data_IF_475052719616
#
_entry.id   IF_475052719616
#
_cell.length_a   1.000
_cell.length_b   1.000
_cell.length_c   1.000
_cell.angle_alpha   90.00
_cell.angle_beta   90.00
_cell.angle_gamma   90.00
#
_symmetry.space_group_name_H-M   'P 1'
#
loop_
_entity.id
_entity.type
_entity.pdbx_description
1 polymer ?
#
# COMPACT_ATOMS: atom_id res chain seq x y z
N UNK A 1 31.60 44.31 -15.99
CA UNK A 1 31.84 45.72 -16.66
C UNK A 1 30.14 45.76 -16.51
N UNK A 2 29.62 47.14 -16.72
CA UNK A 2 28.56 47.42 -16.05
C UNK A 2 27.33 46.81 -17.38
N UNK A 3 28.01 47.19 -19.39
CA UNK A 3 27.42 46.64 -19.94
C UNK A 3 27.17 45.18 -20.30
N UNK A 4 28.01 44.06 -19.58
CA UNK A 4 28.06 42.72 -19.03
C UNK A 4 26.84 42.25 -18.08
N UNK A 5 26.84 43.35 -16.80
CA UNK A 5 25.78 43.22 -16.09
C UNK A 5 24.17 43.35 -16.52
N UNK A 6 24.22 44.21 -17.85
CA UNK A 6 22.98 45.12 -18.30
C UNK A 6 22.74 43.62 -19.41
N UNK A 7 23.42 42.82 -20.25
CA UNK A 7 23.62 42.21 -21.36
C UNK A 7 23.20 40.39 -20.38
N UNK A 8 23.64 40.23 -19.18
CA UNK A 8 22.85 39.29 -18.29
C UNK A 8 21.75 39.60 -17.73
N UNK A 9 21.29 40.39 -17.07
CA UNK A 9 20.16 40.50 -17.08
C UNK A 9 18.67 40.55 -17.59
N UNK A 10 19.21 40.85 -19.22
CA UNK A 10 18.47 40.93 -20.31
C UNK A 10 17.77 39.54 -21.23
N UNK A 11 19.41 38.57 -20.47
CA UNK A 11 19.07 37.04 -21.28
C UNK A 11 17.92 36.57 -21.33
N UNK A 12 17.30 35.97 -22.60
CA UNK A 12 16.28 35.06 -22.14
C UNK A 12 16.77 33.92 -21.80
N UNK A 13 15.81 33.37 -20.87
CA UNK A 13 15.56 31.84 -20.52
C UNK A 13 16.50 30.83 -21.75
N UNK A 14 17.46 30.29 -20.71
CA UNK A 14 18.20 28.94 -21.73
C UNK A 14 17.77 28.01 -21.93
N UNK A 15 18.12 27.22 -23.00
CA UNK A 15 16.59 25.95 -23.30
C UNK A 15 16.91 25.23 -22.26
N UNK A 16 17.74 24.73 -21.64
CA UNK A 16 18.15 24.08 -20.31
C UNK A 16 16.67 24.78 -19.23
N UNK A 17 16.85 25.71 -18.84
CA UNK A 17 15.65 26.39 -17.95
C UNK A 17 14.21 26.29 -18.47
N UNK A 18 14.17 26.49 -19.46
CA UNK A 18 12.78 25.62 -20.23
C UNK A 18 12.77 24.25 -19.79
N UNK A 19 13.27 23.48 -20.48
CA UNK A 19 12.69 22.27 -20.16
C UNK A 19 12.86 21.88 -18.35
N UNK A 20 14.30 22.58 -17.85
CA UNK A 20 13.52 22.78 -16.38
C UNK A 20 12.19 22.65 -15.55
N UNK A 21 11.43 23.62 -16.67
CA UNK A 21 9.94 24.55 -15.91
C UNK A 21 9.04 22.97 -16.47
N UNK A 22 9.49 22.57 -17.87
CA UNK A 22 8.59 21.27 -18.18
C UNK A 22 8.23 20.63 -17.63
N UNK A 23 9.69 19.98 -17.08
CA UNK A 23 9.90 18.64 -16.07
C UNK A 23 9.52 19.20 -14.84
N UNK A 24 9.45 20.18 -14.26
CA UNK A 24 9.16 20.45 -12.81
C UNK A 24 7.28 20.34 -12.79
N UNK A 25 6.73 21.17 -13.97
CA UNK A 25 5.20 20.93 -14.26
C UNK A 25 5.07 19.36 -13.94
N UNK A 26 5.69 18.56 -14.69
CA UNK A 26 5.49 17.12 -14.49
C UNK A 26 5.66 16.42 -13.46
N UNK A 27 6.85 16.84 -12.59
CA UNK A 27 7.32 16.28 -11.15
C UNK A 27 6.25 16.87 -10.34
N UNK A 28 5.58 18.08 -9.96
CA UNK A 28 4.09 18.63 -9.16
C UNK A 28 2.94 17.79 -9.57
N UNK A 29 2.48 17.66 -11.07
CA UNK A 29 1.37 16.83 -11.18
C UNK A 29 1.30 15.27 -10.53
N UNK A 30 2.63 14.67 -11.34
CA UNK A 30 2.94 13.30 -10.52
C UNK A 30 3.14 13.24 -8.98
N UNK A 31 3.80 14.01 -8.66
CA UNK A 31 3.98 14.20 -7.08
C UNK A 31 2.46 14.53 -6.10
N UNK A 32 1.46 15.21 -6.72
CA UNK A 32 0.03 15.46 -6.52
C UNK A 32 -1.18 13.77 -6.83
N UNK A 33 -0.41 13.43 -7.40
CA UNK A 33 -1.27 12.04 -8.11
C UNK A 33 -0.63 10.59 -7.47
N UNK A 34 0.61 11.43 -6.88
CA UNK A 34 0.62 9.83 -6.02
C UNK A 34 0.48 9.89 -4.49
N UNK A 35 -0.21 11.08 -4.03
CA UNK A 35 -0.49 11.77 -2.66
C UNK A 35 0.65 11.98 -2.09
N UNK A 36 1.82 12.88 -2.53
CA UNK A 36 2.75 12.63 -2.20
C UNK A 36 3.73 12.06 -1.11
N UNK A 37 3.65 10.46 -2.22
CA UNK A 37 4.12 9.75 -1.51
C UNK A 37 5.87 9.54 -2.60
N UNK A 38 5.64 9.81 -3.49
CA UNK A 38 6.97 9.52 -4.61
C UNK A 38 8.15 10.15 -4.29
N UNK A 39 9.18 9.88 -3.90
CA UNK A 39 10.79 10.30 -3.32
C UNK A 39 11.33 10.37 -5.26
N UNK A 40 12.56 10.93 -5.33
CA UNK A 40 13.37 10.52 -6.66
C UNK A 40 13.26 9.68 -6.96
N UNK A 41 13.34 8.58 -6.93
CA UNK A 41 13.55 6.85 -7.63
C UNK A 41 12.13 6.95 -8.44
N UNK A 42 10.85 6.26 -7.48
CA UNK A 42 9.52 6.70 -8.30
C UNK A 42 9.34 7.38 -9.36
N UNK A 43 9.31 8.99 -8.70
CA UNK A 43 8.98 9.73 -9.62
C UNK A 43 10.14 10.11 -10.72
N UNK A 44 11.48 9.78 -10.78
CA UNK A 44 12.19 9.48 -12.05
C UNK A 44 11.57 8.23 -13.26
N UNK A 45 11.54 7.34 -12.40
CA UNK A 45 10.35 5.78 -13.30
C UNK A 45 9.11 6.63 -13.77
N UNK A 46 8.30 7.43 -13.12
CA UNK A 46 6.99 7.59 -13.78
C UNK A 46 7.10 9.21 -14.72
N UNK A 47 8.02 9.50 -14.57
CA UNK A 47 8.43 10.56 -15.65
C UNK A 47 8.79 9.90 -17.13
N UNK A 48 9.75 9.08 -16.70
CA UNK A 48 10.16 8.16 -17.52
C UNK A 48 8.95 7.26 -18.72
N UNK A 49 7.54 6.65 -17.91
CA UNK A 49 7.06 6.04 -18.56
C UNK A 49 5.87 7.13 -19.06
N UNK A 50 5.96 8.51 -18.34
CA UNK A 50 5.29 9.31 -19.42
C UNK A 50 6.19 9.77 -20.87
N UNK A 51 7.28 9.38 -21.11
CA UNK A 51 7.95 9.44 -22.34
C UNK A 51 8.86 11.09 -22.20
N UNK A 52 9.20 11.28 -20.66
CA UNK A 52 9.84 12.58 -20.49
C UNK A 52 11.38 12.14 -20.29
N UNK A 53 12.39 12.13 -20.72
CA UNK A 53 13.52 11.72 -20.45
C UNK A 53 14.38 12.47 -19.63
N UNK A 54 14.06 12.12 -18.02
CA UNK A 54 15.41 13.06 -17.42
C UNK A 54 15.57 11.61 -16.57
N UNK A 55 16.85 12.22 -15.98
CA UNK A 55 17.48 10.92 -15.39
C UNK A 55 17.22 11.83 -13.89
N UNK A 56 17.61 10.69 -12.98
CA UNK A 56 16.91 11.02 -11.42
C UNK A 56 18.01 11.94 -10.87
N UNK A 57 19.08 12.39 -11.15
CA UNK A 57 20.18 13.62 -10.49
C UNK A 57 19.51 15.20 -10.96
N UNK A 58 18.57 14.60 -12.27
CA UNK A 58 17.64 16.09 -12.64
C UNK A 58 16.84 16.13 -12.06
N UNK A 59 16.03 15.17 -11.86
CA UNK A 59 14.76 15.05 -10.89
C UNK A 59 14.56 15.45 -9.59
N UNK A 60 16.11 14.96 -9.03
CA UNK A 60 16.12 15.03 -7.31
C UNK A 60 16.93 16.63 -6.67
N UNK A 61 17.28 17.15 -7.93
CA UNK A 61 17.65 18.76 -7.99
C UNK A 61 16.29 19.46 -7.95
N UNK A 62 15.56 19.32 -9.07
CA UNK A 62 14.56 20.07 -9.14
C UNK A 62 13.22 20.15 -7.99
N UNK A 63 13.01 18.78 -7.66
CA UNK A 63 12.55 18.44 -6.42
C UNK A 63 12.86 19.27 -4.50
N UNK A 64 14.45 18.92 -4.97
CA UNK A 64 14.95 20.30 -3.66
C UNK A 64 14.70 20.97 -3.69
N UNK A 65 15.12 21.95 -5.00
CA UNK A 65 15.04 23.63 -5.38
C UNK A 65 13.64 24.50 -5.17
N UNK A 66 12.19 22.99 -5.47
CA UNK A 66 11.21 23.66 -5.28
C UNK A 66 9.98 23.26 -3.86
N UNK A 67 11.39 22.76 -2.95
CA UNK A 67 10.80 22.51 -2.06
C UNK A 67 9.53 20.81 -1.87
N UNK A 68 9.83 19.89 -2.73
CA UNK A 68 9.25 19.00 -3.01
C UNK A 68 9.38 17.89 -2.60
N UNK A 69 8.98 17.42 -1.02
CA UNK A 69 9.73 16.60 0.01
C UNK A 69 8.35 15.33 0.09
N UNK A 70 8.59 14.62 0.34
CA UNK A 70 8.13 13.07 0.50
C UNK A 70 7.81 13.35 1.97
N UNK A 71 6.78 12.98 2.58
CA UNK A 71 6.28 12.26 4.31
C UNK A 71 7.00 11.14 4.37
N UNK A 72 7.65 11.75 5.56
CA UNK A 72 8.16 10.23 6.28
C UNK A 72 7.46 9.33 7.28
N UNK A 73 7.14 7.62 7.19
CA UNK A 73 6.71 6.57 7.96
C UNK A 73 7.61 7.68 9.61
N UNK A 74 6.07 7.44 10.10
CA UNK A 74 6.81 7.51 11.43
C UNK A 74 7.22 5.95 12.37
N UNK A 75 7.50 5.74 13.57
CA UNK A 75 7.87 4.69 14.06
C UNK A 75 6.77 4.15 14.70
N UNK A 76 6.59 2.74 14.16
CA UNK A 76 5.78 1.67 14.91
C UNK A 76 5.66 1.19 16.26
N UNK A 77 4.60 1.12 17.00
CA UNK A 77 4.47 0.37 18.20
C UNK A 77 3.64 -1.24 18.32
N UNK A 78 4.58 -1.95 18.27
CA UNK A 78 3.38 -3.38 18.37
C UNK A 78 2.69 -3.24 19.82
N UNK A 79 1.22 -3.68 18.89
CA UNK A 79 0.04 -3.73 19.79
C UNK A 79 -0.50 -5.08 19.92
N UNK A 80 -0.10 -6.04 19.81
CA UNK A 80 -0.94 -7.18 19.28
C UNK A 80 -0.71 -8.27 20.94
N UNK A 81 -1.68 -8.33 21.50
CA UNK A 81 -1.94 -9.58 22.35
C UNK A 81 -1.81 -10.76 22.03
N UNK A 82 -0.97 -11.89 21.72
CA UNK A 82 -1.25 -13.19 21.39
C UNK A 82 -1.76 -14.56 22.23
N UNK A 83 -1.83 -13.95 22.99
CA UNK A 83 -2.02 -14.68 24.73
C UNK A 83 -3.74 -15.13 24.45
N UNK A 84 -3.81 -16.58 23.78
CA UNK A 84 -5.30 -17.02 23.95
C UNK A 84 -5.03 -18.63 23.07
N UNK A 85 -6.12 -19.56 24.34
CA UNK A 85 -6.21 -20.82 24.00
C UNK A 85 -7.11 -21.43 22.89
N UNK A 86 -7.39 -20.72 21.58
CA UNK A 86 -7.44 -21.19 20.31
C UNK A 86 -7.04 -22.22 19.82
N UNK A 87 -7.66 -22.83 18.87
CA UNK A 87 -6.89 -23.41 18.06
C UNK A 87 -5.86 -23.10 16.69
N UNK A 88 -4.76 -22.80 16.60
CA UNK A 88 -3.85 -22.39 15.89
C UNK A 88 -3.10 -23.55 14.22
N UNK A 89 -3.51 -22.54 13.77
CA UNK A 89 -3.14 -23.50 12.67
C UNK A 89 -1.41 -23.50 12.16
N UNK A 90 -0.76 -24.46 11.61
CA UNK A 90 0.90 -24.16 11.79
C UNK A 90 0.91 -22.90 10.47
N UNK A 91 2.30 -22.71 10.50
CA UNK A 91 3.08 -21.47 9.77
C UNK A 91 3.38 -22.28 8.80
N UNK A 92 2.75 -22.48 7.25
CA UNK A 92 3.03 -22.77 6.10
C UNK A 92 3.56 -21.84 5.11
N UNK A 93 3.65 -20.26 5.69
CA UNK A 93 4.27 -19.65 4.72
C UNK A 93 5.80 -19.59 5.26
N UNK A 94 6.38 -19.49 6.48
CA UNK A 94 7.68 -19.91 6.87
C UNK A 94 8.20 -18.61 6.07
N UNK A 95 7.83 -17.46 6.87
CA UNK A 95 8.56 -16.19 5.61
C UNK A 95 8.55 -16.41 4.15
N UNK A 96 8.33 -17.36 3.13
CA UNK A 96 8.30 -17.56 2.21
C UNK A 96 7.31 -16.94 1.53
N UNK A 97 7.20 -15.17 0.84
CA UNK A 97 6.31 -14.52 0.60
C UNK A 97 6.10 -14.39 -0.71
N UNK A 98 7.58 -16.03 -1.45
CA UNK A 98 7.20 -15.78 -2.61
C UNK A 98 5.93 -16.23 -3.43
N UNK A 99 5.29 -16.00 -4.51
CA UNK A 99 4.56 -16.65 -5.40
C UNK A 99 4.66 -17.06 -6.87
N UNK A 100 4.14 -17.76 -7.53
CA UNK A 100 4.98 -17.64 -8.96
C UNK A 100 3.60 -17.15 -9.96
N UNK A 101 2.26 -17.37 -9.20
CA UNK A 101 1.25 -16.64 -10.31
C UNK A 101 0.33 -16.19 -8.68
N UNK A 102 -0.75 -15.33 -9.54
CA UNK A 102 -2.08 -14.89 -8.45
C UNK A 102 -3.06 -16.07 -7.83
N UNK A 103 -3.45 -15.88 -6.22
CA UNK A 103 -4.18 -16.53 -5.42
C UNK A 103 -3.35 -17.71 -6.04
N UNK A 104 -2.38 -18.33 -4.80
CA UNK A 104 -1.53 -19.18 -4.56
C UNK A 104 -1.20 -19.05 -3.03
N UNK A 105 -1.05 -17.59 -2.43
CA UNK A 105 -0.96 -17.29 -1.14
C UNK A 105 -1.46 -15.56 -0.98
N UNK A 106 -2.42 -15.42 -0.02
CA UNK A 106 -3.06 -14.31 0.62
C UNK A 106 -2.70 -13.86 1.86
N UNK A 107 -2.73 -12.89 2.43
CA UNK A 107 -2.40 -12.28 3.41
C UNK A 107 -3.50 -11.79 4.56
N UNK A 108 -3.83 -12.06 5.37
CA UNK A 108 -5.03 -10.96 6.29
C UNK A 108 -4.16 -10.47 7.33
N UNK A 109 -4.73 -8.90 7.68
CA UNK A 109 -4.50 -8.94 8.82
C UNK A 109 -5.55 -7.56 9.13
N UNK A 110 -6.09 -6.86 10.42
CA UNK A 110 -6.40 -5.87 11.19
C UNK A 110 -5.73 -4.81 11.44
N UNK A 111 -6.10 -3.60 11.19
CA UNK A 111 -5.86 -1.99 11.71
C UNK A 111 -6.34 -1.29 12.08
N UNK A 112 -6.36 -0.27 13.03
CA UNK A 112 -6.94 0.43 13.60
C UNK A 112 -6.55 2.02 13.15
N UNK A 113 -7.94 2.62 12.97
CA UNK A 113 -7.46 3.98 12.78
C UNK A 113 -8.47 4.70 13.45
N UNK A 114 -8.15 6.25 14.20
CA UNK A 114 -8.56 7.33 15.11
C UNK A 114 -9.24 8.01 14.65
N UNK A 115 -10.73 8.01 14.81
CA UNK A 115 -11.91 9.29 14.05
C UNK A 115 -12.13 10.20 15.30
N UNK A 116 -12.96 11.30 14.95
CA UNK A 116 -13.84 11.77 15.92
C UNK A 116 -14.66 11.34 16.99
N UNK A 117 -15.26 9.97 16.07
CA UNK A 117 -16.15 9.10 16.32
C UNK A 117 -15.66 7.91 17.43
N UNK A 118 -14.45 7.96 17.49
CA UNK A 118 -13.91 6.95 17.88
C UNK A 118 -13.18 5.68 17.20
N UNK A 119 -12.88 4.52 17.05
CA UNK A 119 -12.04 3.87 16.54
C UNK A 119 -12.54 3.43 15.47
N UNK A 120 -12.29 3.25 14.38
CA UNK A 120 -12.45 2.16 12.87
C UNK A 120 -11.74 1.58 12.91
N UNK A 121 -11.85 0.17 12.59
CA UNK A 121 -11.47 -0.81 12.42
C UNK A 121 -10.98 -1.39 10.89
N UNK A 122 -10.12 -1.03 10.27
CA UNK A 122 -9.87 -2.34 9.09
C UNK A 122 -9.19 -3.46 8.83
N UNK A 123 -10.03 -4.16 8.24
CA UNK A 123 -9.29 -5.43 7.58
C UNK A 123 -9.14 -5.38 6.42
N UNK A 124 -7.95 -6.13 5.86
CA UNK A 124 -7.26 -6.82 4.81
C UNK A 124 -7.11 -7.99 4.13
N UNK A 125 -7.05 -8.19 3.06
CA UNK A 125 -6.46 -9.34 2.46
C UNK A 125 -5.79 -8.99 1.00
N UNK A 126 -4.28 -9.22 1.36
CA UNK A 126 -3.05 -9.21 0.80
C UNK A 126 -3.33 -10.20 -0.51
N UNK A 127 -3.35 -10.76 -2.07
CA UNK A 127 -2.39 -11.47 -2.65
C UNK A 127 -0.92 -11.07 -3.45
N UNK A 128 -0.08 -11.69 -2.13
CA UNK A 128 1.32 -11.86 -1.73
C UNK A 128 1.95 -11.94 -3.53
N UNK A 129 1.28 -12.20 -4.35
CA UNK A 129 2.33 -12.12 -5.90
C UNK A 129 2.47 -11.00 -6.47
N UNK A 130 0.99 -10.35 -6.43
CA UNK A 130 0.95 -8.78 -6.82
C UNK A 130 1.13 -7.62 -6.11
N UNK A 131 0.82 -7.89 -5.04
CA UNK A 131 0.95 -7.10 -3.23
C UNK A 131 -0.51 -6.17 -3.55
N UNK A 132 -1.28 -6.85 -4.68
CA UNK A 132 -2.63 -6.66 -4.02
C UNK A 132 -3.50 -6.41 -3.16
N UNK A 133 -4.55 -5.25 -3.00
CA UNK A 133 -5.52 -5.37 -2.37
C UNK A 133 -6.37 -6.11 -2.69
N UNK A 134 -7.21 -7.46 -2.30
CA UNK A 134 -8.41 -8.17 -3.32
C UNK A 134 -9.36 -8.04 -2.28
N UNK A 135 -9.35 -7.81 -1.12
CA UNK A 135 -10.24 -8.05 -0.31
C UNK A 135 -9.99 -7.14 0.96
N UNK A 136 -11.18 -6.04 1.18
CA UNK A 136 -11.10 -5.09 2.69
C UNK A 136 -12.40 -4.83 3.40
N UNK A 137 -12.73 -4.64 4.52
CA UNK A 137 -13.66 -4.29 5.14
C UNK A 137 -13.30 -3.56 6.13
N UNK A 138 -14.48 -2.39 6.43
CA UNK A 138 -14.41 -1.49 7.91
C UNK A 138 -15.20 -1.88 9.19
N UNK A 139 -15.06 -1.90 10.19
CA UNK A 139 -16.50 -1.71 11.25
C UNK A 139 -15.71 -0.76 12.84
N UNK A 140 -16.62 0.04 13.45
CA UNK A 140 -16.44 0.48 14.89
C UNK A 140 -16.29 -0.87 15.21
N UNK A 141 -16.41 -1.71 15.50
CA UNK A 141 -16.21 -3.06 16.40
C UNK A 141 -15.23 -3.82 15.81
N UNK A 142 -14.37 -4.69 16.11
CA UNK A 142 -12.78 -5.41 16.13
C UNK A 142 -13.29 -6.96 16.22
N UNK A 143 -14.87 -7.30 15.42
CA UNK A 143 -15.28 -8.72 15.73
C UNK A 143 -14.53 -9.25 14.44
N UNK A 144 -15.32 -10.78 14.51
CA UNK A 144 -15.07 -11.92 13.75
C UNK A 144 -15.72 -10.83 12.22
N UNK A 145 -16.60 -10.87 12.13
CA UNK A 145 -17.67 -10.04 11.19
C UNK A 145 -17.29 -9.13 10.30
N UNK A 146 -15.81 -8.32 10.89
CA UNK A 146 -14.92 -7.67 10.16
C UNK A 146 -13.98 -8.55 8.88
N UNK A 147 -13.00 -9.64 9.73
CA UNK A 147 -12.41 -10.50 8.45
C UNK A 147 -13.14 -11.41 7.64
N UNK A 148 -14.98 -11.79 8.15
CA UNK A 148 -15.10 -12.59 7.01
C UNK A 148 -15.67 -11.11 6.11
N UNK A 149 -16.51 -10.23 6.56
CA UNK A 149 -16.48 -9.30 4.96
C UNK A 149 -15.35 -9.03 4.19
N UNK A 150 -14.04 -8.70 4.35
CA UNK A 150 -12.78 -8.83 4.09
C UNK A 150 -12.65 -9.73 3.31
N UNK A 151 -12.73 -11.37 3.50
CA UNK A 151 -12.46 -12.62 3.34
C UNK A 151 -13.72 -12.54 1.98
N UNK A 152 -14.70 -12.31 1.80
CA UNK A 152 -15.85 -12.81 1.27
C UNK A 152 -15.70 -11.56 0.11
N UNK A 153 -15.22 -10.38 0.71
CA UNK A 153 -14.82 -9.98 -1.12
C UNK A 153 -13.65 -10.54 -1.86
N UNK A 154 -12.64 -10.56 -1.34
CA UNK A 154 -11.59 -11.17 -2.10
C UNK A 154 -12.13 -12.10 -2.94
N UNK A 155 -12.70 -13.55 -2.20
CA UNK A 155 -13.54 -15.05 -2.91
C UNK A 155 -13.91 -14.12 -4.25
N UNK A 156 -15.37 -13.43 -3.79
CA UNK A 156 -15.66 -13.16 -5.02
C UNK A 156 -15.21 -12.20 -6.06
N UNK A 157 -14.46 -11.76 -5.55
CA UNK A 157 -13.21 -10.97 -6.80
C UNK A 157 -12.55 -11.79 -7.28
N UNK A 158 -11.96 -12.70 -6.87
CA UNK A 158 -10.69 -13.69 -7.14
C UNK A 158 -11.04 -15.10 -7.43
N UNK A 159 -12.00 -15.35 -6.92
CA UNK A 159 -12.44 -17.06 -6.90
C UNK A 159 -11.36 -18.09 -6.90
N UNK A 160 -10.61 -17.90 -5.76
CA UNK A 160 -9.32 -18.73 -5.59
C UNK A 160 -9.36 -20.00 -6.02
N UNK A 161 -8.46 -20.70 -6.74
CA UNK A 161 -8.33 -22.32 -6.62
C UNK A 161 -8.84 -23.00 -5.37
N UNK A 162 -8.81 -24.35 -4.84
CA UNK A 162 -8.43 -24.88 -3.82
C UNK A 162 -6.79 -24.98 -3.75
N UNK A 163 -6.67 -25.06 -2.43
CA UNK A 163 -4.87 -24.88 -1.98
C UNK A 163 -4.42 -23.71 -1.69
N UNK A 164 -5.45 -22.57 -2.02
CA UNK A 164 -4.47 -21.31 -1.81
C UNK A 164 -4.34 -21.04 -0.40
N UNK A 165 -2.87 -20.60 -0.03
CA UNK A 165 -2.89 -20.48 1.33
C UNK A 165 -3.94 -19.07 1.71
N UNK A 166 -4.12 -19.16 2.98
CA UNK A 166 -4.85 -17.73 3.47
C UNK A 166 -3.73 -17.73 4.86
N UNK A 167 -2.76 -16.74 5.10
CA UNK A 167 -2.09 -16.40 5.80
C UNK A 167 -2.63 -15.53 6.80
N UNK A 168 -2.78 -15.35 8.00
CA UNK A 168 -3.16 -14.21 9.30
C UNK A 168 -2.62 -14.02 10.16
N UNK A 169 -2.13 -13.60 11.49
CA UNK A 169 -1.89 -13.46 12.50
C UNK A 169 -2.82 -14.34 13.25
N UNK A 170 -2.26 -14.51 14.93
CA UNK A 170 -3.35 -15.08 15.73
C UNK A 170 -4.42 -14.79 16.35
N UNK A 171 -4.51 -13.84 15.49
CA UNK A 171 -5.79 -12.59 16.45
C UNK A 171 -6.90 -13.41 16.42
N UNK A 172 -7.60 -13.37 17.11
CA UNK A 172 -9.35 -13.85 18.12
C UNK A 172 -10.27 -14.49 16.79
N UNK A 173 -9.89 -13.04 16.20
CA UNK A 173 -10.72 -12.95 14.76
C UNK A 173 -10.78 -13.88 13.52
N UNK A 174 -9.77 -14.68 13.81
CA UNK A 174 -9.33 -15.11 12.08
C UNK A 174 -9.31 -16.82 13.11
N UNK A 175 -9.01 -16.69 14.17
CA UNK A 175 -8.96 -18.17 15.12
C UNK A 175 -10.57 -18.64 15.53
N UNK A 176 -11.81 -17.63 14.81
CA UNK A 176 -13.04 -17.99 15.09
C UNK A 176 -14.07 -19.16 14.09
N UNK A 177 -14.01 -20.16 14.86
CA UNK A 177 -14.91 -21.21 13.98
C UNK A 177 -15.53 -20.88 12.72
N UNK A 178 -16.34 -19.37 12.73
CA UNK A 178 -17.50 -19.06 11.88
C UNK A 178 -16.13 -18.61 10.52
N UNK A 179 -14.84 -17.96 10.86
CA UNK A 179 -14.22 -17.93 9.87
C UNK A 179 -13.43 -19.06 8.98
N UNK A 180 -12.85 -19.90 10.53
CA UNK A 180 -12.43 -21.21 9.86
C UNK A 180 -12.91 -21.85 8.70
N UNK A 181 -14.76 -21.92 9.22
CA UNK A 181 -15.66 -22.90 8.34
C UNK A 181 -15.70 -22.60 7.07
N UNK A 182 -15.42 -20.72 6.75
CA UNK A 182 -15.60 -20.40 5.90
C UNK A 182 -14.33 -20.58 4.69
N UNK A 183 -13.17 -20.52 5.48
CA UNK A 183 -11.92 -20.85 5.01
C UNK A 183 -11.72 -22.22 4.71
N UNK A 184 -12.07 -23.17 5.05
CA UNK A 184 -12.84 -24.64 4.90
C UNK A 184 -13.86 -24.78 3.30
N UNK A 185 -14.54 -23.93 3.38
CA UNK A 185 -15.86 -24.29 2.76
C UNK A 185 -14.67 -23.64 0.81
N UNK A 186 -14.20 -22.64 0.74
CA UNK A 186 -13.91 -22.41 -0.21
C UNK A 186 -12.30 -23.08 -0.72
N UNK A 187 -11.84 -24.23 0.20
CA UNK A 187 -10.63 -25.05 0.23
C UNK A 187 -9.39 -23.98 0.24
N UNK A 188 -9.16 -23.36 1.55
CA UNK A 188 -7.99 -22.68 1.74
C UNK A 188 -7.62 -23.57 2.46
N UNK A 189 -6.07 -23.58 2.34
CA UNK A 189 -4.63 -24.20 3.37
C UNK A 189 -4.67 -22.81 4.23
N UNK A 190 -5.02 -23.07 5.68
CA UNK A 190 -5.14 -22.27 6.75
C UNK A 190 -3.34 -22.10 7.51
N UNK A 191 -2.64 -20.88 7.39
CA UNK A 191 -1.72 -20.53 7.88
C UNK A 191 -1.73 -19.59 9.02
N UNK A 192 -1.10 -19.36 9.86
CA UNK A 192 -0.66 -18.58 11.10
C UNK A 192 0.50 -18.27 11.11
N UNK A 193 0.80 -17.06 11.67
CA UNK A 193 2.20 -16.64 12.42
C UNK A 193 2.55 -17.36 13.47
N UNK A 194 3.80 -18.00 13.91
CA UNK A 194 4.52 -18.01 14.78
C UNK A 194 4.13 -17.36 16.14
N UNK A 195 4.37 -17.89 17.21
CA UNK A 195 4.45 -16.99 18.49
C UNK A 195 4.89 -15.76 18.64
N UNK A 196 4.74 -14.71 18.80
CA UNK A 196 5.88 -13.43 19.08
C UNK A 196 6.41 -13.53 17.77
N UNK A 197 6.19 -14.23 16.22
CA UNK A 197 7.01 -13.68 15.12
C UNK A 197 6.64 -12.42 14.37
N UNK A 198 7.00 -11.29 14.48
CA UNK A 198 6.18 -10.12 13.60
C UNK A 198 6.69 -10.56 12.27
N UNK A 199 7.95 -11.36 12.03
CA UNK A 199 8.29 -11.16 10.47
C UNK A 199 7.42 -11.86 9.05
N UNK A 200 6.46 -12.78 9.98
CA UNK A 200 5.89 -14.06 9.41
C UNK A 200 4.72 -13.18 8.86
N UNK A 201 4.08 -11.81 8.67
CA UNK A 201 3.15 -11.40 8.18
C UNK A 201 3.62 -9.86 8.03
N UNK A 202 4.66 -9.82 7.43
CA UNK A 202 5.63 -8.36 7.20
C UNK A 202 4.76 -8.18 6.16
N UNK A 203 4.44 -8.68 5.03
CA UNK A 203 3.94 -7.88 3.99
C UNK A 203 2.48 -6.95 4.21
N UNK A 204 1.74 -7.60 4.97
CA UNK A 204 0.64 -6.87 4.76
C UNK A 204 1.05 -5.60 6.04
N UNK A 205 1.51 -5.95 7.34
CA UNK A 205 2.47 -4.82 7.86
C UNK A 205 2.83 -3.48 6.40
N UNK A 206 3.71 -4.15 5.95
CA UNK A 206 4.42 -3.11 5.13
C UNK A 206 3.43 -2.46 4.31
N UNK A 207 1.87 -2.92 3.89
CA UNK A 207 0.63 -1.99 3.29
C UNK A 207 0.59 -1.08 4.19
N UNK A 208 -0.25 -1.65 6.06
CA UNK A 208 -0.57 -0.96 6.67
C UNK A 208 0.81 0.53 7.46
N UNK A 209 2.00 0.25 7.45
CA UNK A 209 2.90 1.53 7.22
C UNK A 209 2.43 2.53 5.84
N UNK A 210 2.15 1.87 5.00
CA UNK A 210 2.19 2.56 3.51
C UNK A 210 0.85 3.46 3.84
N UNK A 211 -0.11 2.58 3.98
CA UNK A 211 -1.70 3.42 4.17
C UNK A 211 -1.65 4.50 5.37
N UNK A 212 -0.98 4.38 6.47
CA UNK A 212 -0.77 4.96 7.59
C UNK A 212 -0.31 6.45 7.34
N UNK A 213 0.97 6.03 6.34
CA UNK A 213 2.04 7.08 6.34
C UNK A 213 1.28 7.94 4.94
N UNK A 214 0.57 7.58 4.18
CA UNK A 214 0.34 8.02 2.72
C UNK A 214 -0.76 8.51 3.28
N UNK A 215 -2.26 8.67 3.83
CA UNK A 215 -2.87 8.56 4.42
C UNK A 215 -3.73 9.04 5.17
N UNK A 216 -3.42 7.97 6.66
CA UNK A 216 -3.76 8.24 7.84
C UNK A 216 -3.51 8.79 8.78
N UNK A 217 -1.88 9.14 9.04
CA UNK A 217 -2.02 9.79 9.67
C UNK A 217 -1.20 11.60 8.99
N UNK A 218 -1.86 11.77 7.82
CA UNK A 218 -2.10 13.07 7.30
C UNK A 218 -2.95 14.15 7.29
N UNK A 219 -4.51 13.02 7.79
CA UNK A 219 -5.75 13.99 8.08
C UNK A 219 -6.52 14.01 9.82
N UNK A 220 -7.25 14.80 9.95
CA UNK A 220 -8.01 14.41 10.91
C UNK A 220 -9.49 14.05 10.51
N UNK A 221 -9.57 12.96 11.35
CA UNK A 221 -10.95 12.00 10.46
C UNK A 221 -11.91 12.74 11.75
N UNK A 222 -13.10 13.45 10.92
CA UNK A 222 -14.38 13.63 11.70
C UNK A 222 -15.53 12.41 11.91
N UNK A 223 -15.38 12.06 11.03
CA UNK A 223 -16.72 10.59 11.25
C UNK A 223 -15.46 9.49 10.21
N UNK A 224 -15.89 7.90 11.05
CA UNK A 224 -15.46 7.16 10.10
C UNK A 224 -15.78 6.87 8.75
N UNK A 225 -17.20 7.86 8.46
CA UNK A 225 -17.48 7.43 6.80
C UNK A 225 -16.42 8.00 6.27
N UNK A 226 -16.22 9.54 6.48
CA UNK A 226 -15.23 10.30 5.80
C UNK A 226 -13.86 9.47 6.01
N UNK A 227 -13.22 8.76 6.96
CA UNK A 227 -12.07 7.78 6.66
C UNK A 227 -12.79 6.64 5.99
N UNK A 228 -13.61 5.55 5.89
CA UNK A 228 -14.05 4.90 4.84
C UNK A 228 -13.97 5.13 3.19
N UNK A 229 -14.78 6.54 2.88
CA UNK A 229 -14.52 7.05 1.88
C UNK A 229 -12.91 7.14 1.23
N UNK A 230 -12.20 8.14 2.37
CA UNK A 230 -10.93 8.01 1.94
C UNK A 230 -9.99 6.92 1.44
N UNK A 231 -10.36 5.65 2.58
CA UNK A 231 -9.59 4.27 2.23
C UNK A 231 -9.86 3.81 0.68
N UNK A 232 -11.11 3.98 0.77
CA UNK A 232 -12.02 3.49 -0.67
C UNK A 232 -11.16 3.89 -1.48
N UNK A 233 -10.73 5.15 -1.65
CA UNK A 233 -9.94 6.35 -2.96
C UNK A 233 -8.97 5.78 -2.91
N UNK A 234 -8.33 5.53 -1.59
CA UNK A 234 -6.91 5.50 -1.31
C UNK A 234 -6.46 4.01 -2.13
N UNK A 235 -7.14 2.42 -1.90
CA UNK A 235 -6.82 1.34 -2.44
C UNK A 235 -7.65 1.46 -3.65
N UNK A 236 -8.71 1.89 -4.14
CA UNK A 236 -8.57 1.37 -5.50
C UNK A 236 -8.35 2.54 -6.30
N UNK A 237 -8.40 3.87 -6.09
CA UNK A 237 -7.88 4.86 -7.25
C UNK A 237 -6.31 5.12 -7.13
N UNK A 238 -5.84 4.45 -5.68
CA UNK A 238 -4.18 5.03 -6.07
C UNK A 238 -3.46 3.50 -5.61
N UNK A 239 -3.58 2.92 -4.76
CA UNK A 239 -2.84 1.79 -4.23
C UNK A 239 -2.72 0.57 -5.44
N UNK A 240 -3.78 0.32 -5.38
CA UNK A 240 -4.13 -1.02 -6.65
C UNK A 240 -3.50 -0.53 -7.91
N UNK A 241 -4.33 0.56 -8.24
CA UNK A 241 -3.85 1.06 -10.15
C UNK A 241 -2.33 1.78 -10.48
N UNK A 242 -2.09 2.29 -9.15
CA UNK A 242 -1.16 3.23 -9.76
C UNK A 242 -0.27 3.11 -8.83
N UNK A 243 0.44 2.46 -7.24
CA UNK A 243 1.11 3.03 -6.20
C UNK A 243 2.08 2.29 -7.06
N UNK A 244 3.78 2.51 -7.11
CA UNK A 244 4.38 1.66 -7.59
C UNK A 244 5.37 1.14 -6.20
N UNK A 245 5.33 -0.27 -6.85
CA UNK A 245 6.44 -1.19 -5.52
C UNK A 245 7.61 -1.44 -6.68
N UNK A 246 9.11 -1.22 -5.62
CA UNK A 246 10.40 -1.47 -5.89
C UNK A 246 10.06 -3.62 -5.96
N UNK A 247 9.75 -3.92 -5.41
CA UNK A 247 9.48 -5.11 -5.30
C UNK A 247 8.70 -5.90 -7.11
N UNK A 248 7.89 -5.14 -7.16
CA UNK A 248 7.54 -5.52 -8.38
C UNK A 248 7.92 -4.67 -9.46
N UNK A 249 9.36 -4.47 -9.28
CA UNK A 249 10.07 -3.53 -10.25
C UNK A 249 9.49 -2.41 -11.01
N UNK A 250 9.04 -1.69 -9.93
CA UNK A 250 8.44 -0.18 -10.20
C UNK A 250 7.03 -0.72 -10.48
N UNK A 251 6.08 -1.38 -10.64
CA UNK A 251 4.62 -1.11 -11.41
C UNK A 251 3.96 -1.02 -10.29
N UNK A 252 3.05 -0.88 -10.58
CA UNK A 252 1.94 -1.26 -9.22
C UNK A 252 1.59 -2.29 -9.23
N UNK A 253 0.20 -3.00 -8.32
CA UNK A 253 -0.19 -4.36 -8.37
C UNK A 253 -1.05 -4.77 -9.54
N UNK A 254 -2.22 -3.30 -10.09
CA UNK A 254 -2.52 -4.04 -11.18
C UNK A 254 -1.74 -4.16 -12.58
N UNK A 255 -0.88 -3.54 -12.25
CA UNK A 255 0.20 -3.21 -13.79
C UNK A 255 0.79 -4.39 -14.20
N UNK A 256 1.23 -5.24 -12.73
CA UNK A 256 2.14 -6.26 -12.17
C UNK A 256 1.43 -7.80 -13.00
N UNK A 257 0.34 -7.54 -12.38
CA UNK A 257 -0.82 -8.73 -12.79
C UNK A 257 -0.89 -8.52 -14.64
N UNK A 258 -1.44 -7.97 -15.13
CA UNK A 258 -2.13 -7.75 -16.48
C UNK A 258 -0.36 -7.94 -16.56
N UNK A 259 0.56 -8.08 -16.29
CA UNK A 259 1.59 -7.81 -17.53
C UNK A 259 2.42 -9.97 -17.27
N UNK A 260 1.46 -10.30 -16.22
CA UNK A 260 1.71 -11.45 -15.77
C UNK A 260 0.69 -12.79 -16.50
N UNK A 261 -0.41 -11.91 -17.05
CA UNK A 261 -1.53 -12.55 -17.80
C UNK A 261 -1.35 -12.92 -19.13
#
# INVERSE_FOLDING_TARGET
TSRGFRAWRVRPMSQRQRDDMVILAHIREQHRLSLESYGRPRMTEELQELGVNVGHRRVGRLMRQNGIKIIRTQKYRVTTDSNHAFNIAPNLLDQDFSADGPNQKWAGDISYIWTNEGWLYLAVILDLYSRRVIGWAVSNRMKRDLAIRALDMAVALRQPPKGCIHHTDRGSQYCSNDYQKLLTKHGFEVSMSGKGNCYDNSMVETFFKSIKAELIWRNRWETRRQAEGAIFQYINGFYNPRRRHSSLGGKSPLAFERKAA
#
